data_IF_029366243187
#
_entry.id   IF_029366243187
#
_cell.length_a   1.000
_cell.length_b   1.000
_cell.length_c   1.000
_cell.angle_alpha   90.00
_cell.angle_beta   90.00
_cell.angle_gamma   90.00
#
_symmetry.space_group_name_H-M   'P 1'
#
loop_
_entity.id
_entity.type
_entity.pdbx_description
1 polymer ?
#
# COMPACT_ATOMS: atom_id res chain seq x y z
N UNK A 1 -10.41 14.72 16.38
CA UNK A 1 -10.24 15.24 15.38
C UNK A 1 -9.30 14.72 14.16
N UNK A 2 -10.27 13.85 13.19
CA UNK A 2 -10.03 12.85 12.32
C UNK A 2 -9.08 13.83 11.11
N UNK A 3 -7.88 14.31 11.19
CA UNK A 3 -7.65 15.17 10.08
C UNK A 3 -7.29 14.59 8.56
N UNK A 4 -7.21 13.24 8.42
CA UNK A 4 -6.48 12.57 7.53
C UNK A 4 -7.74 11.44 6.64
N UNK A 5 -8.29 11.34 7.67
CA UNK A 5 -9.45 10.24 6.76
C UNK A 5 -10.74 10.70 6.95
N UNK A 6 -11.08 11.62 6.12
CA UNK A 6 -12.31 12.08 5.80
C UNK A 6 -13.09 12.07 4.60
N UNK A 7 -14.34 12.42 4.53
CA UNK A 7 -15.28 12.01 3.37
C UNK A 7 -14.12 11.68 2.31
N UNK A 8 -13.54 13.12 1.43
CA UNK A 8 -12.65 12.84 0.32
C UNK A 8 -11.45 12.20 0.29
N UNK A 9 -10.83 11.39 1.46
CA UNK A 9 -10.25 10.07 1.40
C UNK A 9 -10.75 9.22 0.89
N UNK A 10 -12.24 9.05 1.81
CA UNK A 10 -12.82 7.59 0.99
C UNK A 10 -13.78 7.77 -0.23
N UNK A 11 -13.46 9.06 -0.38
CA UNK A 11 -14.30 9.21 -2.35
C UNK A 11 -13.15 8.49 -3.07
N UNK A 12 -11.87 8.89 -2.61
CA UNK A 12 -10.73 8.59 -3.88
C UNK A 12 -10.50 7.39 -3.19
N UNK A 13 -10.38 6.18 -2.07
CA UNK A 13 -10.09 5.50 -1.86
C UNK A 13 -11.28 3.95 -2.87
N UNK A 14 -12.56 4.74 -3.20
CA UNK A 14 -13.97 4.09 -4.13
C UNK A 14 -13.38 3.81 -5.24
N UNK A 15 -13.28 5.34 -5.98
CA UNK A 15 -12.92 5.77 -7.09
C UNK A 15 -11.60 5.27 -7.46
N UNK A 16 -10.43 5.35 -6.72
CA UNK A 16 -9.24 4.17 -6.93
C UNK A 16 -9.34 3.19 -6.91
N UNK A 17 -10.06 2.67 -6.20
CA UNK A 17 -10.39 0.69 -6.23
C UNK A 17 -10.85 0.41 -7.75
N UNK A 18 -12.23 1.69 -8.09
CA UNK A 18 -12.84 1.15 -9.41
C UNK A 18 -11.84 1.28 -10.31
N UNK A 19 -10.84 2.25 -10.61
CA UNK A 19 -10.28 2.64 -11.41
C UNK A 19 -8.88 1.17 -11.66
N UNK A 20 -8.80 0.70 -10.95
CA UNK A 20 -7.38 -0.49 -10.94
C UNK A 20 -8.78 -1.03 -10.94
N UNK A 21 -9.27 -2.12 -11.19
CA UNK A 21 -10.55 -2.76 -11.33
C UNK A 21 -10.07 -3.68 -10.04
N UNK A 22 -9.78 -3.35 -8.84
CA UNK A 22 -9.67 -3.93 -7.62
C UNK A 22 -10.89 -3.80 -6.19
N UNK A 23 -11.08 -4.69 -5.64
CA UNK A 23 -12.02 -4.98 -4.87
C UNK A 23 -12.11 -3.48 -3.35
N UNK A 24 -10.82 -3.57 -3.43
CA UNK A 24 -10.73 -2.42 -2.27
C UNK A 24 -9.06 -1.16 -2.61
N UNK A 25 -9.26 -0.35 -2.08
CA UNK A 25 -7.97 0.69 -2.44
C UNK A 25 -7.61 1.22 -0.37
N UNK A 26 -6.99 1.28 -0.01
CA UNK A 26 -6.57 1.80 0.74
C UNK A 26 -5.73 3.18 1.13
N UNK A 27 -5.57 4.64 1.36
CA UNK A 27 -4.83 5.56 1.06
C UNK A 27 -3.82 5.46 2.02
N UNK A 28 -2.61 5.72 1.77
CA UNK A 28 -1.37 5.74 2.84
C UNK A 28 -0.22 6.85 2.56
N UNK A 29 0.62 7.28 3.65
CA UNK A 29 1.28 8.53 3.37
C UNK A 29 2.52 8.34 2.30
N UNK A 30 2.87 6.88 1.95
CA UNK A 30 3.60 7.02 0.81
C UNK A 30 3.16 5.61 0.34
N UNK A 31 4.42 5.30 -0.80
CA UNK A 31 4.43 4.54 -1.65
C UNK A 31 5.53 3.41 -0.89
N UNK A 32 6.34 3.78 -0.26
CA UNK A 32 7.13 2.83 0.80
C UNK A 32 6.15 2.35 1.75
N UNK A 33 5.53 3.22 2.27
CA UNK A 33 4.77 2.52 3.36
C UNK A 33 3.57 1.72 3.13
N UNK A 34 2.82 1.77 1.80
CA UNK A 34 1.98 1.04 0.99
C UNK A 34 2.72 -0.75 0.85
N UNK A 35 3.83 -0.28 0.18
CA UNK A 35 5.14 -1.73 0.45
C UNK A 35 4.77 -2.48 2.27
N UNK A 36 5.61 -1.54 2.75
CA UNK A 36 6.16 -1.88 4.23
C UNK A 36 4.56 -2.58 4.93
N UNK A 37 3.20 -2.03 4.67
CA UNK A 37 2.15 -1.90 4.90
C UNK A 37 1.69 -3.68 4.36
N UNK A 38 1.80 -3.68 3.32
CA UNK A 38 1.32 -5.12 2.28
C UNK A 38 2.70 -6.17 3.04
N UNK A 39 3.34 -6.32 3.09
CA UNK A 39 3.94 -6.96 3.69
C UNK A 39 3.68 -7.82 4.88
N UNK A 40 3.56 -7.26 5.44
CA UNK A 40 3.18 -7.14 7.38
C UNK A 40 1.24 -7.90 7.31
N UNK A 41 1.03 -7.05 6.26
CA UNK A 41 -0.88 -7.48 5.98
C UNK A 41 -0.89 -8.92 5.99
N UNK A 42 0.43 -9.26 4.89
CA UNK A 42 0.47 -10.93 4.36
C UNK A 42 1.15 -11.53 5.39
N UNK A 43 1.27 -11.21 6.61
CA UNK A 43 1.95 -12.07 7.65
C UNK A 43 3.36 -12.62 7.54
N UNK A 44 4.39 -11.90 6.21
CA UNK A 44 5.60 -11.74 6.14
C UNK A 44 6.55 -12.32 7.19
N UNK A 45 7.95 -12.56 7.62
CA UNK A 45 7.89 -11.92 8.82
C UNK A 45 9.63 -12.69 8.52
N UNK A 46 10.33 -12.50 9.60
CA UNK A 46 12.27 -13.31 9.72
C UNK A 46 12.18 -14.62 9.00
N UNK A 47 12.96 -14.71 8.18
CA UNK A 47 13.21 -15.66 7.33
C UNK A 47 12.36 -16.23 6.18
N UNK A 48 11.18 -15.69 5.80
CA UNK A 48 10.57 -15.53 4.79
C UNK A 48 11.43 -14.52 3.30
N UNK A 49 11.14 -14.87 2.62
CA UNK A 49 11.91 -14.65 1.01
C UNK A 49 10.52 -13.68 0.50
N UNK A 50 10.94 -12.29 -0.27
CA UNK A 50 10.17 -12.04 -1.29
C UNK A 50 10.55 -11.71 -2.52
N UNK A 51 10.50 -12.03 -3.63
CA UNK A 51 11.12 -11.83 -4.83
C UNK A 51 10.77 -10.28 -5.25
N UNK A 52 11.88 -9.47 -5.63
CA UNK A 52 11.74 -8.74 -6.43
C UNK A 52 12.36 -8.65 -8.15
N UNK A 53 12.69 -7.25 -8.60
CA UNK A 53 13.39 -6.95 -10.08
C UNK A 53 14.92 -6.68 -9.09
N UNK A 54 16.35 -6.91 -9.87
CA UNK A 54 17.51 -5.69 -9.59
C UNK A 54 17.52 -4.29 -10.53
N UNK A 55 16.62 -4.21 -11.04
CA UNK A 55 16.38 -2.87 -11.53
C UNK A 55 15.15 -1.87 -11.04
N UNK A 56 14.89 -2.12 -9.56
CA UNK A 56 14.13 -0.92 -9.38
C UNK A 56 14.37 0.38 -8.42
N UNK A 57 13.51 1.03 -7.87
CA UNK A 57 14.07 1.81 -6.50
C UNK A 57 13.87 1.24 -5.41
N UNK A 58 14.73 1.98 -4.36
CA UNK A 58 14.99 1.33 -3.78
C UNK A 58 13.94 1.16 -2.05
N UNK A 59 13.19 1.92 -2.55
CA UNK A 59 11.76 1.46 -1.37
C UNK A 59 10.89 0.39 -1.59
N UNK A 60 11.52 -0.74 -2.47
CA UNK A 60 10.79 -1.82 -3.28
C UNK A 60 11.66 -3.20 -1.59
N UNK A 61 12.83 -2.75 -1.42
CA UNK A 61 13.56 -3.75 -0.71
C UNK A 61 14.33 -2.87 0.82
N UNK A 62 13.66 -2.19 1.32
CA UNK A 62 13.85 -1.14 2.41
C UNK A 62 12.96 -1.88 3.42
#
# INVERSE_FOLDING_TARGET
MQLTIGPNVRAFDEEFAAFCGAKHAIGVGSGTDALQLVIRALGISAGDEVITVSHTFFATVE
#
